data_IF_161177699958
#
_entry.id   IF_161177699958
#
_cell.length_a   1.000
_cell.length_b   1.000
_cell.length_c   1.000
_cell.angle_alpha   90.00
_cell.angle_beta   90.00
_cell.angle_gamma   90.00
#
_symmetry.space_group_name_H-M   'P 1'
#
loop_
_entity.id
_entity.type
_entity.pdbx_description
1 polymer ?
#
# COMPACT_ATOMS: atom_id res chain seq x y z
N UNK A 1 1.24 -14.05 -9.91
CA UNK A 1 1.56 -12.85 -9.30
C UNK A 1 1.78 -12.97 -7.94
N UNK A 2 1.57 -13.41 -7.20
CA UNK A 2 1.28 -13.51 -5.41
C UNK A 2 2.26 -13.00 -4.59
N UNK A 3 3.61 -13.50 -5.09
CA UNK A 3 4.76 -13.11 -4.38
C UNK A 3 5.48 -11.58 -3.81
N UNK A 4 4.78 -10.92 -4.50
CA UNK A 4 5.05 -8.78 -4.17
C UNK A 4 3.83 -9.20 -2.87
N UNK A 5 2.63 -9.63 -2.53
CA UNK A 5 2.38 -9.25 -1.48
C UNK A 5 2.89 -9.43 -0.31
N UNK A 6 3.72 -10.49 -0.41
CA UNK A 6 4.84 -11.06 0.44
C UNK A 6 6.30 -10.64 0.70
N UNK A 7 6.29 -9.99 -0.11
CA UNK A 7 7.96 -8.90 0.07
C UNK A 7 7.27 -7.49 0.09
N UNK A 8 5.84 -6.83 1.38
CA UNK A 8 5.99 -5.90 1.69
C UNK A 8 5.55 -5.05 0.25
N UNK A 9 4.38 -5.57 -0.71
CA UNK A 9 4.04 -4.55 -2.37
C UNK A 9 5.81 -4.78 -2.95
N UNK A 10 6.74 -5.22 -2.21
CA UNK A 10 8.12 -4.61 -3.46
C UNK A 10 8.47 -3.51 -2.63
N UNK A 11 8.22 -2.88 -1.41
CA UNK A 11 8.79 -1.99 -1.22
C UNK A 11 10.46 -2.25 0.25
N UNK A 12 10.97 -2.29 0.28
CA UNK A 12 12.05 -1.79 1.07
C UNK A 12 11.67 -1.11 2.43
N UNK A 13 11.98 -1.92 3.47
CA UNK A 13 11.76 -1.77 5.02
C UNK A 13 11.60 -0.66 5.15
N UNK A 14 12.68 0.42 4.84
CA UNK A 14 12.30 2.22 4.81
C UNK A 14 11.17 2.59 4.29
N UNK A 15 11.12 2.16 2.88
CA UNK A 15 9.29 2.37 2.54
C UNK A 15 8.09 1.91 2.88
N UNK A 16 8.24 0.59 3.27
CA UNK A 16 7.17 0.38 4.40
C UNK A 16 6.81 1.15 5.40
N UNK A 17 8.06 1.24 6.10
CA UNK A 17 7.51 2.44 7.32
C UNK A 17 6.95 3.25 7.02
N UNK A 18 7.48 4.36 5.46
CA UNK A 18 6.59 5.63 5.13
C UNK A 18 5.26 5.05 4.94
N UNK A 19 5.08 4.15 4.33
CA UNK A 19 3.84 4.09 3.56
C UNK A 19 2.99 3.48 5.27
N UNK A 20 3.38 3.06 5.82
CA UNK A 20 2.66 2.82 7.31
C UNK A 20 2.59 4.06 7.89
N UNK A 21 3.40 5.13 7.93
CA UNK A 21 3.85 6.86 8.50
C UNK A 21 2.05 7.06 7.88
N UNK A 22 1.97 7.35 6.30
CA UNK A 22 1.22 8.35 5.97
C UNK A 22 -0.32 7.63 5.71
N UNK A 23 -0.46 6.32 5.93
CA UNK A 23 -1.39 5.22 6.32
C UNK A 23 -2.27 5.15 7.19
N UNK A 24 -3.90 5.37 7.07
CA UNK A 24 -4.55 5.53 8.28
C UNK A 24 -4.63 4.11 9.07
N UNK A 25 -4.55 4.26 10.32
CA UNK A 25 -5.33 2.45 11.50
C UNK A 25 -5.93 1.36 10.41
N UNK A 26 -7.27 2.24 9.67
CA UNK A 26 -8.01 1.36 8.69
C UNK A 26 -7.23 0.83 7.77
N UNK A 27 -6.61 1.86 7.45
CA UNK A 27 -5.67 1.28 5.85
C UNK A 27 -4.41 0.30 6.24
N UNK A 28 -4.33 0.46 7.49
CA UNK A 28 -3.74 -0.89 8.11
C UNK A 28 -3.84 -2.44 8.11
N UNK A 29 -5.12 -1.78 8.59
CA UNK A 29 -6.14 -2.86 9.02
C UNK A 29 -6.53 -3.76 7.63
N UNK A 30 -6.97 -2.85 6.54
CA UNK A 30 -7.02 -3.35 5.28
C UNK A 30 -6.13 -3.82 4.45
N UNK A 31 -4.71 -3.68 4.84
CA UNK A 31 -3.40 -3.98 4.16
C UNK A 31 -3.12 -5.44 5.40
N UNK A 32 -3.16 -5.72 6.46
CA UNK A 32 -3.05 -6.77 7.12
C UNK A 32 -4.38 -7.89 6.58
N UNK A 33 -5.39 -7.69 6.62
CA UNK A 33 -6.25 -8.52 6.02
C UNK A 33 -6.01 -9.00 4.41
N UNK A 34 -5.52 -8.22 3.39
CA UNK A 34 -5.00 -8.58 2.26
C UNK A 34 -4.01 -9.30 2.49
N UNK A 35 -3.16 -8.93 3.15
CA UNK A 35 -1.78 -10.29 3.56
C UNK A 35 -2.25 -11.41 3.54
N UNK A 36 -3.48 -11.43 4.48
CA UNK A 36 -3.89 -12.76 5.13
C UNK A 36 -4.92 -13.41 3.98
N UNK A 37 -4.89 -13.24 3.01
CA UNK A 37 -5.72 -13.49 1.63
C UNK A 37 -7.05 -13.18 1.90
N UNK A 38 -7.56 -12.20 2.57
CA UNK A 38 -8.96 -12.42 2.11
C UNK A 38 -9.90 -11.26 1.34
N UNK A 39 -10.71 -12.03 0.62
CA UNK A 39 -11.55 -10.42 -0.55
C UNK A 39 -12.06 -10.00 0.28
N UNK A 40 -12.02 -8.77 -0.51
CA UNK A 40 -12.81 -7.52 -0.45
C UNK A 40 -14.10 -7.59 0.45
N UNK A 41 -14.92 -8.16 0.16
CA UNK A 41 -16.01 -8.35 1.09
C UNK A 41 -15.84 -8.55 2.60
N UNK A 42 -14.63 -9.41 2.77
CA UNK A 42 -14.66 -10.48 4.21
C UNK A 42 -14.19 -8.93 5.14
N UNK A 43 -12.94 -8.19 3.95
CA UNK A 43 -12.56 -7.10 4.39
C UNK A 43 -13.95 -6.07 4.63
N UNK A 44 -14.18 -5.37 4.05
CA UNK A 44 -15.54 -4.81 4.18
C UNK A 44 -16.47 -5.07 5.35
N UNK A 45 -16.93 -6.28 5.64
CA UNK A 45 -17.24 -7.15 6.76
C UNK A 45 -16.86 -6.21 8.09
N UNK A 46 -15.39 -6.77 7.94
CA UNK A 46 -14.68 -6.64 9.31
C UNK A 46 -14.44 -4.95 9.44
N UNK A 47 -14.48 -4.46 8.55
CA UNK A 47 -13.91 -3.19 8.60
C UNK A 47 -15.79 -2.49 8.73
N UNK A 48 -16.49 -2.95 8.75
CA UNK A 48 -18.22 -2.46 9.05
C UNK A 48 -17.96 -1.40 7.40
N UNK A 49 -17.28 -1.67 6.32
CA UNK A 49 -17.39 -0.53 5.26
C UNK A 49 -17.94 -1.27 3.93
N UNK A 50 -18.57 -0.98 2.67
CA UNK A 50 -18.77 -1.13 1.59
C UNK A 50 -17.60 -1.44 1.03
N UNK A 51 -17.82 -2.57 -0.15
CA UNK A 51 -16.78 -3.03 -0.82
C UNK A 51 -15.81 -2.60 -1.97
N UNK A 52 -17.00 -1.14 -2.34
CA UNK A 52 -16.16 -0.46 -3.08
C UNK A 52 -15.62 0.86 -2.41
N UNK A 53 -15.79 1.05 -1.30
CA UNK A 53 -14.78 1.90 -0.19
C UNK A 53 -13.50 0.77 -0.46
N UNK A 54 -13.65 -0.38 -0.02
CA UNK A 54 -12.30 -0.74 0.48
C UNK A 54 -11.82 -0.80 -0.53
N UNK A 55 -11.97 -1.09 -1.49
CA UNK A 55 -11.29 -1.42 -3.00
C UNK A 55 -10.88 -0.08 -4.08
N UNK A 56 -11.44 1.16 -3.10
CA UNK A 56 -11.10 2.11 -3.39
C UNK A 56 -9.24 2.66 -2.75
N UNK A 57 -9.77 2.32 -1.65
CA UNK A 57 -8.74 2.27 -0.18
C UNK A 57 -7.71 1.28 -0.76
N UNK A 58 -7.93 0.13 -1.04
CA UNK A 58 -6.94 -0.61 -1.63
C UNK A 58 -6.33 0.03 -3.08
N UNK A 59 -6.92 0.19 -4.34
CA UNK A 59 -6.22 1.07 -5.16
C UNK A 59 -5.00 2.01 -4.68
N UNK A 60 -5.63 2.70 -3.91
CA UNK A 60 -4.87 4.18 -3.60
C UNK A 60 -3.98 3.96 -2.61
N UNK A 61 -3.57 2.19 -2.19
CA UNK A 61 -2.52 2.20 -0.77
C UNK A 61 -1.67 1.61 -1.98
N UNK A 62 -1.93 1.00 -3.46
CA UNK A 62 -1.30 0.30 -4.54
C UNK A 62 -0.81 1.62 -4.73
N UNK A 63 -0.91 2.52 -5.25
CA UNK A 63 -0.75 3.80 -5.64
C UNK A 63 0.20 4.58 -5.43
N UNK A 64 0.05 4.52 -3.62
CA UNK A 64 1.17 5.12 -2.87
C UNK A 64 2.28 4.32 -2.42
N UNK A 65 2.22 3.19 -2.70
CA UNK A 65 3.17 2.40 -2.48
C UNK A 65 4.28 2.40 -3.62
N UNK A 66 3.89 2.47 -4.67
CA UNK A 66 4.18 2.50 -6.26
C UNK A 66 5.14 3.72 -5.92
N UNK A 67 4.38 5.15 -6.22
CA UNK A 67 4.81 6.32 -5.76
C UNK A 67 6.07 6.25 -4.60
N UNK A 68 6.17 5.63 -3.62
CA UNK A 68 7.35 5.25 -2.88
C UNK A 68 8.56 4.88 -3.24
N UNK A 69 7.87 3.70 -4.00
CA UNK A 69 9.14 2.70 -4.51
C UNK A 69 9.76 3.76 -5.71
N UNK A 70 9.33 4.56 -6.65
CA UNK A 70 9.34 5.50 -7.60
C UNK A 70 10.35 6.42 -7.41
N UNK A 71 9.74 7.00 -6.20
CA UNK A 71 10.07 8.09 -5.55
C UNK A 71 11.55 7.93 -4.74
N UNK A 72 11.72 6.44 -4.32
CA UNK A 72 13.20 6.25 -3.68
C UNK A 72 13.97 5.93 -4.81
N UNK A 73 13.11 5.33 -5.75
CA UNK A 73 14.37 4.80 -7.04
C UNK A 73 14.82 6.61 -7.69
N UNK A 74 14.10 7.59 -7.93
CA UNK A 74 14.26 8.99 -7.99
C UNK A 74 14.82 9.44 -7.54
N UNK A 75 15.74 9.24 -6.32
CA UNK A 75 16.99 9.65 -5.65
C UNK A 75 18.04 9.97 -6.68
N UNK A 76 18.15 9.90 -7.73
CA UNK A 76 18.98 9.94 -8.72
C UNK A 76 18.83 10.28 -9.93
N UNK A 77 17.99 11.33 -10.48
CA UNK A 77 17.77 12.15 -11.15
C UNK A 77 16.88 13.54 -11.03
N UNK A 78 17.37 14.55 -10.42
CA UNK A 78 16.78 15.47 -10.06
C UNK A 78 18.37 16.76 -9.95
N UNK A 79 19.23 16.51 -10.73
CA UNK A 79 20.56 16.95 -10.73
C UNK A 79 19.92 18.31 -10.99
N UNK A 80 19.99 19.42 -10.05
CA UNK A 80 20.38 21.19 -10.67
C UNK A 80 21.33 20.73 -11.80
N UNK A 81 20.91 22.20 -12.36
CA UNK A 81 21.58 22.57 -13.42
C UNK A 81 20.01 22.77 -14.68
N UNK A 82 20.08 24.05 -15.57
CA UNK A 82 20.10 25.66 -15.04
C UNK A 82 18.65 26.09 -15.61
#
# INVERSE_FOLDING_TARGET
LEADLEHNLGLTPTEWTALHDQIDAEQKSLLDLKHKGLSDEAIAKTLGRKVNQVKKKWHKLLELAWELRNHSNSGASASTDE
#
